data_IF_398020317382
#
_entry.id   IF_398020317382
#
_cell.length_a   1.000
_cell.length_b   1.000
_cell.length_c   1.000
_cell.angle_alpha   90.00
_cell.angle_beta   90.00
_cell.angle_gamma   90.00
#
_symmetry.space_group_name_H-M   'P 1'
#
loop_
_entity.id
_entity.type
_entity.pdbx_description
1 polymer ?
#
# COMPACT_ATOMS: atom_id res chain seq x y z
N UNK A 1 18.90 -10.65 -12.51
CA UNK A 1 17.29 -9.28 -12.73
C UNK A 1 17.50 -9.20 -10.93
N UNK A 2 17.39 -8.07 -11.11
CA UNK A 2 16.86 -7.59 -9.39
C UNK A 2 15.16 -8.13 -9.42
N UNK A 3 15.59 -8.51 -7.91
CA UNK A 3 13.88 -8.70 -7.34
C UNK A 3 13.28 -7.12 -7.14
N UNK A 4 12.24 -6.84 -7.42
CA UNK A 4 12.08 -5.57 -6.79
C UNK A 4 10.62 -5.66 -5.62
N UNK A 5 10.92 -5.42 -4.76
CA UNK A 5 10.37 -6.28 -3.22
C UNK A 5 9.16 -4.86 -3.11
N UNK A 6 9.68 -3.96 -3.37
CA UNK A 6 8.60 -3.15 -2.97
C UNK A 6 7.17 -3.32 -4.08
N UNK A 7 7.31 -3.57 -5.00
CA UNK A 7 6.54 -3.89 -6.33
C UNK A 7 5.75 -5.30 -5.83
N UNK A 8 6.74 -6.25 -5.72
CA UNK A 8 5.70 -7.32 -5.33
C UNK A 8 5.21 -7.51 -4.20
N UNK A 9 5.23 -6.82 -2.84
CA UNK A 9 4.61 -6.49 -1.69
C UNK A 9 3.23 -5.78 -2.00
N UNK A 10 3.33 -4.60 -2.85
CA UNK A 10 2.61 -3.59 -3.24
C UNK A 10 1.42 -4.85 -4.25
N UNK A 11 1.84 -5.15 -5.13
CA UNK A 11 1.35 -6.33 -5.87
C UNK A 11 0.06 -7.33 -4.93
N UNK A 12 0.88 -7.97 -3.92
CA UNK A 12 0.33 -8.85 -2.99
C UNK A 12 -0.36 -8.38 -1.92
N UNK A 13 -0.56 -7.11 -1.68
CA UNK A 13 -1.50 -6.38 -1.00
C UNK A 13 -2.60 -6.13 -1.33
N UNK A 14 -2.87 -5.78 -2.91
CA UNK A 14 -3.61 -5.49 -3.84
C UNK A 14 -4.72 -7.11 -3.89
N UNK A 15 -3.73 -8.27 -3.99
CA UNK A 15 -4.40 -9.06 -4.36
C UNK A 15 -5.28 -9.65 -3.27
N UNK A 16 -4.37 -9.67 -2.18
CA UNK A 16 -4.46 -10.37 -0.38
C UNK A 16 -6.05 -9.51 -0.20
N UNK A 17 -5.56 -8.55 -0.67
CA UNK A 17 -7.28 -7.23 0.12
C UNK A 17 -8.27 -7.84 -1.16
N UNK A 18 -8.17 -7.94 -2.30
CA UNK A 18 -9.49 -8.32 -3.01
C UNK A 18 -9.92 -9.88 -2.54
N UNK A 19 -9.28 -10.63 -2.27
CA UNK A 19 -9.11 -12.05 -1.65
C UNK A 19 -10.23 -11.49 -0.43
N UNK A 20 -9.92 -11.03 0.80
CA UNK A 20 -10.34 -10.74 1.83
C UNK A 20 -11.67 -10.27 1.56
N UNK A 21 -12.13 -9.32 1.16
CA UNK A 21 -13.45 -8.68 0.44
C UNK A 21 -14.34 -9.65 0.19
N UNK A 22 -13.52 -10.91 -0.53
CA UNK A 22 -14.62 -12.04 -0.84
C UNK A 22 -15.47 -13.07 0.21
N UNK A 23 -13.66 -13.38 0.86
CA UNK A 23 -14.20 -14.26 1.82
C UNK A 23 -14.70 -14.45 3.15
N UNK A 24 -14.80 -12.81 3.34
CA UNK A 24 -15.58 -11.91 4.48
C UNK A 24 -16.64 -11.00 4.54
N UNK A 25 -17.86 -11.05 4.78
CA UNK A 25 -18.54 -10.37 4.71
C UNK A 25 -18.75 -9.20 5.54
N UNK A 26 -18.27 -8.10 4.24
CA UNK A 26 -18.19 -6.35 4.90
C UNK A 26 -18.88 -5.59 3.94
N UNK A 27 -19.35 -4.99 4.69
CA UNK A 27 -19.76 -3.76 3.89
C UNK A 27 -19.64 -3.16 2.91
N UNK A 28 -20.33 -3.39 1.74
CA UNK A 28 -19.72 -2.81 0.40
C UNK A 28 -19.32 -1.41 0.21
N UNK A 29 -19.69 -0.63 0.87
CA UNK A 29 -19.00 0.76 0.80
C UNK A 29 -17.20 0.33 1.34
N UNK A 30 -17.39 -0.18 2.15
CA UNK A 30 -15.56 -0.41 2.88
C UNK A 30 -15.02 -1.13 1.72
N UNK A 31 -15.32 -2.40 1.25
CA UNK A 31 -15.06 -2.99 0.36
C UNK A 31 -14.59 -2.34 -0.84
N UNK A 32 -15.29 -1.40 -1.22
CA UNK A 32 -15.02 -0.43 -2.07
C UNK A 32 -14.07 0.44 -1.93
N UNK A 33 -13.73 0.98 -0.81
CA UNK A 33 -13.10 1.65 -0.53
C UNK A 33 -11.49 1.14 -0.23
N UNK A 34 -11.26 -0.15 0.24
CA UNK A 34 -10.81 -1.07 0.75
C UNK A 34 -9.74 -1.09 -0.53
N UNK A 35 -10.54 -1.87 -1.31
CA UNK A 35 -10.17 -2.15 -2.71
C UNK A 35 -9.41 -1.01 -3.92
N UNK A 36 -9.92 0.47 -3.27
CA UNK A 36 -9.68 1.23 -4.28
C UNK A 36 -8.17 1.91 -3.46
N UNK A 37 -8.30 1.49 -2.26
CA UNK A 37 -6.84 2.05 -1.51
C UNK A 37 -5.67 1.21 -1.83
N UNK A 38 -5.62 -0.02 -2.05
CA UNK A 38 -4.92 -1.34 -1.88
C UNK A 38 -4.55 -0.99 -3.32
N UNK A 39 -5.42 -0.91 -4.21
CA UNK A 39 -5.12 -0.94 -5.62
C UNK A 39 -4.17 0.04 -5.51
N UNK A 40 -4.62 1.09 -5.62
CA UNK A 40 -3.83 2.76 -5.66
C UNK A 40 -2.12 2.63 -5.18
N UNK A 41 -2.17 1.91 -3.71
CA UNK A 41 -0.30 1.68 -3.56
C UNK A 41 0.44 1.07 -4.83
N UNK A 42 -0.45 -0.08 -5.28
CA UNK A 42 0.47 -0.77 -6.61
C UNK A 42 0.03 0.11 -7.44
N UNK A 43 -0.92 0.69 -7.87
CA UNK A 43 -0.68 1.50 -9.09
C UNK A 43 0.38 2.48 -9.23
N UNK A 44 0.51 3.05 -8.62
CA UNK A 44 1.89 4.05 -8.00
C UNK A 44 3.14 3.79 -7.84
N UNK A 45 3.57 2.94 -7.18
CA UNK A 45 4.84 2.32 -7.23
C UNK A 45 5.14 1.83 -8.33
N UNK A 46 4.17 1.59 -9.15
CA UNK A 46 4.08 0.70 -10.86
C UNK A 46 4.81 1.89 -12.01
N UNK A 47 3.72 3.40 -11.42
CA UNK A 47 4.26 4.17 -12.36
C UNK A 47 5.32 4.70 -11.59
N UNK A 48 5.97 4.93 -10.69
CA UNK A 48 7.05 4.63 -10.12
C UNK A 48 8.54 4.77 -10.91
N UNK A 49 8.12 3.00 -11.30
CA UNK A 49 9.21 2.42 -12.11
C UNK A 49 9.23 3.03 -13.37
N UNK A 50 8.56 4.01 -14.12
CA UNK A 50 8.93 4.85 -15.23
C UNK A 50 8.75 6.09 -14.89
N UNK A 51 9.15 6.68 -13.97
CA UNK A 51 9.29 8.67 -13.71
C UNK A 51 9.62 9.35 -14.81
N UNK A 52 9.10 10.45 -15.07
CA UNK A 52 9.53 11.40 -16.19
C UNK A 52 10.74 12.60 -15.27
N UNK A 53 10.75 12.13 -13.78
CA UNK A 53 11.79 13.30 -12.98
C UNK A 53 11.58 12.34 -12.29
N UNK A 54 13.22 12.73 -10.89
CA UNK A 54 13.05 12.10 -9.19
C UNK A 54 11.76 12.77 -8.22
N UNK A 55 11.35 14.04 -9.15
CA UNK A 55 9.96 14.61 -8.21
C UNK A 55 9.20 13.98 -8.58
N UNK A 56 8.84 13.08 -10.00
CA UNK A 56 7.57 12.56 -10.27
C UNK A 56 7.73 11.04 -9.29
N UNK A 57 9.23 10.75 -9.48
CA UNK A 57 9.01 9.54 -9.05
C UNK A 57 8.69 9.56 -7.27
N UNK A 58 9.23 10.51 -6.63
CA UNK A 58 9.19 11.21 -5.02
C UNK A 58 7.33 11.25 -5.02
N UNK A 59 6.62 12.13 -5.78
CA UNK A 59 5.45 11.97 -5.79
C UNK A 59 4.50 10.93 -5.99
N UNK A 60 4.79 10.05 -6.50
CA UNK A 60 4.16 8.85 -6.84
C UNK A 60 4.34 7.99 -5.78
N UNK A 61 5.53 7.72 -5.11
CA UNK A 61 6.05 7.16 -3.46
C UNK A 61 5.11 7.70 -2.37
N UNK A 62 4.91 8.98 -2.32
CA UNK A 62 4.71 9.78 -1.45
C UNK A 62 2.73 9.44 -1.34
N UNK A 63 2.13 9.03 -2.97
CA UNK A 63 1.55 8.94 -2.65
C UNK A 63 0.81 7.82 -2.67
N UNK A 64 1.13 6.29 -3.04
CA UNK A 64 1.49 5.45 -2.93
C UNK A 64 1.54 5.03 -0.88
N UNK A 65 2.57 5.85 -0.44
CA UNK A 65 2.42 6.11 0.99
C UNK A 65 0.93 6.17 1.84
N UNK A 66 1.00 7.32 1.58
CA UNK A 66 -0.30 8.04 2.04
C UNK A 66 -1.44 6.71 1.28
N UNK A 67 -1.94 6.47 0.74
CA UNK A 67 -2.77 5.03 -0.06
C UNK A 67 -2.46 3.82 0.99
N UNK A 68 -1.29 3.79 1.50
CA UNK A 68 -1.20 2.32 2.17
C UNK A 68 -1.75 2.61 4.07
N UNK A 69 -1.34 4.24 4.22
CA UNK A 69 -2.03 4.43 5.63
C UNK A 69 -3.69 4.20 5.98
N UNK A 70 -4.56 4.23 3.98
CA UNK A 70 -5.84 4.06 4.05
C UNK A 70 -6.08 3.53 3.92
N UNK A 71 -5.20 2.38 3.51
CA UNK A 71 -5.92 1.03 3.63
C UNK A 71 -5.80 -0.06 4.97
N UNK A 72 -4.32 0.82 5.90
CA UNK A 72 -4.36 0.40 7.06
C UNK A 72 -5.74 0.87 8.01
N UNK A 73 -6.29 2.25 7.53
CA UNK A 73 -7.07 2.67 8.47
C UNK A 73 -8.67 1.70 8.09
N UNK A 74 -8.90 1.56 7.06
CA UNK A 74 -10.31 0.65 6.54
C UNK A 74 -9.86 -0.95 6.99
N UNK A 75 -8.99 -1.34 7.08
CA UNK A 75 -8.68 -2.78 7.88
C UNK A 75 -8.77 -2.49 9.39
N UNK A 76 -8.30 -2.16 9.89
CA UNK A 76 -9.01 -1.35 11.24
C UNK A 76 -9.96 -1.50 12.09
N UNK A 77 -10.84 -0.75 10.62
CA UNK A 77 -12.31 -0.35 10.47
C UNK A 77 -12.94 -2.17 10.84
N UNK A 78 -12.71 -2.19 9.78
CA UNK A 78 -13.16 -3.93 9.57
C UNK A 78 -13.26 -4.72 10.95
N UNK A 79 -11.98 -4.39 11.24
CA UNK A 79 -11.52 -5.25 12.25
C UNK A 79 -11.92 -4.77 13.67
N UNK A 80 -12.26 -3.72 13.99
CA UNK A 80 -13.15 -3.18 15.04
C UNK A 80 -14.81 -3.70 14.93
N UNK A 81 -15.19 -3.77 14.22
CA UNK A 81 -16.61 -3.89 13.59
C UNK A 81 -16.92 -5.56 13.33
N UNK A 82 -15.87 -6.21 13.92
CA UNK A 82 -15.86 -7.74 14.36
C UNK A 82 -15.73 -8.49 12.93
N UNK A 83 -15.62 -8.32 12.01
CA UNK A 83 -15.89 -8.69 10.77
C UNK A 83 -14.34 -9.65 10.23
N UNK A 84 -13.31 -9.36 10.88
CA UNK A 84 -12.14 -10.27 10.47
C UNK A 84 -11.49 -10.56 12.12
N UNK A 85 -11.40 -11.75 11.81
CA UNK A 85 -9.99 -12.12 13.28
C UNK A 85 -8.89 -11.63 13.54
N UNK A 86 -8.51 -11.93 15.13
CA UNK A 86 -7.06 -10.68 15.28
C UNK A 86 -5.87 -11.42 14.50
N UNK A 87 -6.13 -12.45 14.37
CA UNK A 87 -4.47 -12.93 13.62
C UNK A 87 -4.67 -12.36 12.25
N UNK A 88 -5.52 -12.50 11.16
CA UNK A 88 -5.95 -12.02 10.19
C UNK A 88 -5.87 -10.21 10.64
N UNK A 89 -6.35 -9.84 10.71
CA UNK A 89 -5.92 -8.22 11.18
C UNK A 89 -4.79 -8.00 10.71
N UNK A 90 -3.59 -8.50 11.76
CA UNK A 90 -2.15 -8.60 12.14
C UNK A 90 -1.26 -9.04 10.95
N UNK A 91 -1.59 -9.68 10.15
CA UNK A 91 -1.24 -10.15 9.19
C UNK A 91 -1.06 -9.54 7.67
N UNK A 92 -2.18 -8.71 7.86
CA UNK A 92 -2.36 -7.35 6.92
C UNK A 92 -1.77 -6.23 7.08
N UNK A 93 -1.68 -6.08 8.94
CA UNK A 93 -1.29 -4.88 9.38
C UNK A 93 0.13 -5.04 9.08
N UNK A 94 0.83 -5.73 8.99
CA UNK A 94 2.32 -5.98 8.88
C UNK A 94 2.56 -6.01 7.65
N UNK A 95 1.66 -6.53 6.44
CA UNK A 95 2.43 -6.29 5.29
C UNK A 95 2.15 -4.83 4.75
N UNK A 96 1.38 -4.01 5.48
CA UNK A 96 1.32 -2.79 4.86
C UNK A 96 2.09 -1.79 5.63
N UNK A 97 2.41 -2.33 6.70
CA UNK A 97 3.63 -1.50 8.01
C UNK A 97 5.26 -1.85 6.84
N UNK A 98 5.06 -2.95 6.36
CA UNK A 98 6.51 -3.51 5.63
C UNK A 98 6.85 -2.59 4.63
N UNK A 99 5.32 -2.49 3.65
CA UNK A 99 5.30 -1.26 2.71
C UNK A 99 5.65 0.00 2.76
N UNK A 100 4.70 0.44 3.43
CA UNK A 100 5.20 2.01 4.23
C UNK A 100 6.78 2.45 4.36
N UNK A 101 7.37 1.15 5.13
CA UNK A 101 9.46 1.44 5.87
C UNK A 101 9.84 1.63 4.56
N UNK A 102 9.39 0.22 3.58
CA UNK A 102 10.15 0.99 2.48
C UNK A 102 10.10 1.85 1.51
N UNK A 103 8.89 2.13 1.27
CA UNK A 103 8.46 3.54 0.86
C UNK A 103 8.57 5.18 1.40
N UNK A 104 8.93 4.86 2.90
CA UNK A 104 9.56 6.08 3.50
C UNK A 104 11.38 6.32 3.43
N UNK A 105 11.79 4.88 3.19
CA UNK A 105 13.33 4.21 3.12
C UNK A 105 13.35 5.01 1.68
N UNK A 106 12.44 4.95 0.77
CA UNK A 106 12.55 4.77 -1.06
C UNK A 106 12.41 6.63 -0.93
N UNK A 107 11.64 7.31 -0.08
CA UNK A 107 10.84 8.83 -0.57
C UNK A 107 12.59 9.59 0.14
N UNK A 108 13.02 9.17 1.53
CA UNK A 108 14.44 9.82 1.81
C UNK A 108 15.43 9.55 0.83
N UNK A 109 15.77 8.81 -0.03
CA UNK A 109 16.76 8.07 -0.55
C UNK A 109 16.92 9.34 -2.42
N UNK A 110 15.24 9.50 -2.58
CA UNK A 110 14.88 10.52 -3.62
C UNK A 110 15.43 11.85 -2.81
N UNK A 111 14.64 12.20 -1.59
CA UNK A 111 14.97 13.85 -1.42
C UNK A 111 16.23 13.84 -1.03
N UNK A 112 17.18 12.94 -0.74
CA UNK A 112 18.78 13.60 -0.82
C UNK A 112 19.15 13.39 -2.06
N UNK A 113 18.73 13.07 -3.25
CA UNK A 113 19.30 13.03 -4.63
C UNK A 113 18.68 14.13 -4.80
N UNK A 114 17.38 15.00 -4.74
CA UNK A 114 16.89 16.29 -4.94
C UNK A 114 17.59 17.38 -4.46
N UNK A 115 18.02 17.27 -3.19
CA UNK A 115 19.05 18.29 -2.36
C UNK A 115 20.23 18.73 -2.85
N UNK A 116 20.64 17.22 -3.39
CA UNK A 116 22.45 17.58 -4.47
C UNK A 116 22.05 17.56 -5.42
N UNK A 117 20.70 18.25 -6.24
CA UNK A 117 20.83 18.09 -7.94
C UNK A 117 20.16 19.78 -7.65
#
# INVERSE_FOLDING_TARGET
MKRNLLLEYSEELAIKIAKLCSEYKIDSNTVFQIKKSSSSVFANITEAQYPQSLADMHSKFEIARKECAETESWLKLIFASGDIDEQTFKNYRNLCGRIKRMLTASCITIENKLKQG
#
